data_IF_509121795576
#
_entry.id   IF_509121795576
#
_cell.length_a   1.000
_cell.length_b   1.000
_cell.length_c   1.000
_cell.angle_alpha   90.00
_cell.angle_beta   90.00
_cell.angle_gamma   90.00
#
_symmetry.space_group_name_H-M   'P 1'
#
loop_
_entity.id
_entity.type
_entity.pdbx_description
1 polymer ?
#
# COMPACT_ATOMS: atom_id res chain seq x y z
N UNK A 1 -3.43 -6.67 16.68
CA UNK A 1 -3.11 -5.33 17.34
C UNK A 1 -2.07 -5.01 18.01
N UNK A 2 -1.38 -3.76 17.86
CA UNK A 2 -0.36 -3.21 18.34
C UNK A 2 -0.82 -2.48 19.63
N UNK A 3 -0.87 -2.80 20.88
CA UNK A 3 -1.37 -1.96 21.60
C UNK A 3 -0.55 -0.69 22.47
N UNK A 4 -0.90 0.22 22.94
CA UNK A 4 0.25 1.58 22.79
C UNK A 4 0.35 2.33 24.16
N UNK A 5 1.03 2.52 25.18
CA UNK A 5 1.19 3.23 25.53
C UNK A 5 0.70 4.67 25.07
N UNK A 6 -0.48 5.13 26.20
CA UNK A 6 -0.05 7.40 25.36
C UNK A 6 0.67 7.87 25.99
N UNK A 7 1.84 8.19 25.73
CA UNK A 7 3.49 8.43 26.18
C UNK A 7 3.84 8.98 24.74
N UNK A 8 3.92 9.90 24.54
CA UNK A 8 4.71 10.73 22.96
C UNK A 8 5.47 11.78 23.75
N UNK A 9 6.89 12.40 23.51
CA UNK A 9 7.71 13.95 23.74
C UNK A 9 7.80 14.44 22.45
N UNK A 10 7.84 14.38 21.14
CA UNK A 10 8.24 14.68 20.05
C UNK A 10 8.79 16.14 20.00
N UNK A 11 7.92 16.75 20.76
CA UNK A 11 8.44 17.88 21.18
C UNK A 11 9.74 18.69 22.24
N UNK A 12 10.32 17.41 22.54
CA UNK A 12 11.51 17.88 23.80
C UNK A 12 12.80 18.04 23.23
N UNK A 13 14.03 18.34 23.40
CA UNK A 13 14.86 18.63 22.95
C UNK A 13 16.04 18.36 24.06
N UNK A 14 17.16 17.64 24.16
CA UNK A 14 16.52 16.10 23.09
C UNK A 14 15.34 15.15 23.27
N UNK A 15 14.67 14.75 22.16
CA UNK A 15 13.50 14.11 22.20
C UNK A 15 13.35 12.85 24.14
N UNK A 16 14.46 12.85 24.29
CA UNK A 16 14.50 11.60 25.43
C UNK A 16 14.42 12.47 27.06
N UNK A 17 14.46 13.65 26.74
CA UNK A 17 14.76 14.70 27.99
C UNK A 17 13.72 14.14 29.67
N UNK A 18 12.60 13.75 29.05
CA UNK A 18 11.77 13.29 30.26
C UNK A 18 11.61 11.68 30.33
N UNK A 19 12.04 11.29 29.15
CA UNK A 19 12.20 9.60 29.49
C UNK A 19 13.71 9.01 29.89
N UNK A 20 14.33 10.07 30.22
CA UNK A 20 16.02 9.66 30.54
C UNK A 20 15.68 10.61 32.12
N UNK A 21 15.01 11.22 32.45
CA UNK A 21 14.65 11.73 33.96
C UNK A 21 13.87 10.90 35.06
N UNK A 22 14.45 10.62 35.79
CA UNK A 22 13.34 9.49 36.48
C UNK A 22 12.30 9.86 37.42
N UNK A 23 12.43 11.39 37.63
CA UNK A 23 11.40 12.10 37.80
C UNK A 23 10.24 11.72 37.26
N UNK A 24 10.38 11.89 35.80
CA UNK A 24 9.37 11.38 34.70
C UNK A 24 9.03 9.86 35.10
N UNK A 25 9.52 9.15 35.64
CA UNK A 25 8.95 7.06 36.03
C UNK A 25 7.72 7.34 36.20
N UNK A 26 7.42 8.11 37.50
CA UNK A 26 5.92 7.28 38.13
C UNK A 26 4.87 7.85 36.87
N UNK A 27 4.77 9.21 36.68
CA UNK A 27 4.07 9.14 35.07
C UNK A 27 4.03 8.46 33.74
N UNK A 28 5.12 8.19 33.80
CA UNK A 28 5.46 6.93 32.68
C UNK A 28 5.06 5.80 32.80
N UNK A 29 5.05 5.15 34.01
CA UNK A 29 4.44 3.95 34.56
C UNK A 29 3.19 3.73 34.36
N UNK A 30 2.04 4.71 34.48
CA UNK A 30 0.90 4.72 35.73
C UNK A 30 0.70 4.33 33.63
N UNK A 31 1.00 4.92 32.72
CA UNK A 31 0.28 4.70 31.19
C UNK A 31 0.43 3.30 30.97
N UNK A 32 1.81 3.13 31.12
CA UNK A 32 2.21 1.39 30.48
C UNK A 32 1.60 0.81 31.27
N UNK A 33 1.29 0.79 32.82
CA UNK A 33 1.05 -0.32 33.45
C UNK A 33 -0.52 -0.32 33.82
N UNK A 34 -1.38 0.81 33.82
CA UNK A 34 -3.09 0.76 33.37
C UNK A 34 -3.24 0.19 32.37
N UNK A 35 -2.44 0.30 31.30
CA UNK A 35 -3.01 0.12 29.43
C UNK A 35 -2.69 -1.83 29.96
N UNK A 36 -2.02 -2.57 30.03
CA UNK A 36 -1.48 -3.45 29.78
C UNK A 36 -2.69 -4.43 31.40
N UNK A 37 -2.56 -3.82 32.19
CA UNK A 37 -3.64 -4.24 33.38
C UNK A 37 -4.81 -4.44 32.82
N UNK A 38 -5.63 -3.19 31.91
CA UNK A 38 -6.68 -2.90 31.52
C UNK A 38 -6.89 -4.13 30.47
N UNK A 39 -5.78 -4.51 29.66
CA UNK A 39 -6.28 -4.84 28.00
C UNK A 39 -5.72 -6.15 27.83
N UNK A 40 -4.90 -6.78 28.79
CA UNK A 40 -4.10 -8.21 28.76
C UNK A 40 -5.10 -9.27 28.33
N UNK A 41 -6.08 -9.42 28.79
CA UNK A 41 -7.10 -10.37 28.15
C UNK A 41 -7.31 -10.93 27.08
N UNK A 42 -7.67 -9.32 26.20
CA UNK A 42 -7.85 -9.64 24.75
C UNK A 42 -6.74 -10.09 24.11
N UNK A 43 -7.33 -10.87 22.97
CA UNK A 43 -6.90 -11.99 22.15
C UNK A 43 -6.39 -11.43 21.14
N UNK A 44 -7.07 -9.86 20.71
CA UNK A 44 -6.34 -9.54 19.23
C UNK A 44 -5.05 -8.24 19.84
N UNK A 45 -4.76 -8.77 20.96
CA UNK A 45 -3.71 -7.81 21.22
C UNK A 45 -2.52 -8.91 21.30
N UNK A 46 -1.46 -8.45 20.21
CA UNK A 46 -0.42 -9.82 20.22
C UNK A 46 0.73 -8.83 20.12
N UNK A 47 0.81 -7.49 20.96
CA UNK A 47 2.14 -6.99 21.25
C UNK A 47 1.83 -5.64 21.68
N UNK A 48 2.82 -5.13 22.51
CA UNK A 48 2.97 -4.04 23.42
C UNK A 48 3.72 -2.99 23.00
N UNK A 49 3.23 -1.94 23.38
CA UNK A 49 3.63 -0.85 22.10
C UNK A 49 4.65 0.12 23.65
N UNK A 50 5.45 0.60 24.34
CA UNK A 50 5.76 1.74 25.02
C UNK A 50 5.65 2.91 24.91
N UNK A 51 4.91 3.28 23.21
CA UNK A 51 4.94 4.88 23.27
C UNK A 51 5.27 5.07 21.99
N UNK A 52 5.48 6.35 21.71
CA UNK A 52 5.76 6.89 20.12
C UNK A 52 6.70 7.47 20.33
N UNK A 53 7.69 8.26 19.38
CA UNK A 53 8.45 9.37 19.45
C UNK A 53 8.85 9.97 20.63
N UNK A 54 9.49 8.90 21.70
CA UNK A 54 9.92 9.78 23.01
C UNK A 54 11.38 9.70 23.39
N UNK A 55 12.20 9.31 22.07
CA UNK A 55 13.53 9.39 22.20
C UNK A 55 13.92 7.79 22.96
N UNK A 56 15.13 7.74 23.72
CA UNK A 56 15.25 6.57 24.13
C UNK A 56 15.82 6.90 25.32
N UNK A 57 15.40 6.62 26.74
CA UNK A 57 15.74 7.03 27.91
C UNK A 57 15.59 5.75 29.32
N UNK A 58 16.25 5.89 29.94
CA UNK A 58 15.92 4.90 31.16
C UNK A 58 14.55 4.33 31.95
N UNK A 59 13.47 5.16 31.46
CA UNK A 59 12.77 5.06 31.95
C UNK A 59 11.53 3.94 30.97
N UNK A 60 12.25 4.00 29.94
CA UNK A 60 11.45 2.93 28.67
C UNK A 60 12.58 1.54 28.93
N UNK A 61 13.87 1.45 29.31
CA UNK A 61 14.04 0.27 29.73
C UNK A 61 13.60 -0.57 31.24
N UNK A 62 13.27 0.27 32.27
CA UNK A 62 12.99 0.06 33.22
C UNK A 62 11.17 -0.58 32.98
N UNK A 63 10.05 0.09 31.88
CA UNK A 63 8.77 -0.41 31.44
C UNK A 63 8.45 -1.67 30.92
N UNK A 64 9.77 -1.31 29.91
CA UNK A 64 10.05 -2.63 29.21
C UNK A 64 10.40 -3.66 29.69
N UNK A 65 11.11 -3.57 30.86
CA UNK A 65 11.36 -5.05 32.03
C UNK A 65 10.43 -5.22 32.92
N UNK A 66 9.37 -3.80 33.29
CA UNK A 66 8.71 -4.55 33.62
C UNK A 66 7.24 -5.18 33.02
N UNK A 67 7.28 -4.83 31.97
CA UNK A 67 6.32 -5.45 30.79
C UNK A 67 6.47 -6.78 30.83
N UNK A 68 7.79 -7.25 30.50
CA UNK A 68 8.35 -8.34 30.18
C UNK A 68 8.04 -9.51 31.66
N UNK A 69 7.93 -8.77 32.67
CA UNK A 69 7.86 -9.39 34.35
C UNK A 69 6.26 -9.38 34.28
N UNK A 70 5.32 -8.93 33.67
CA UNK A 70 4.00 -8.94 34.32
C UNK A 70 3.28 -9.73 33.30
N UNK A 71 3.75 -9.82 31.87
CA UNK A 71 3.26 -10.26 30.66
C UNK A 71 4.19 -11.01 30.21
N UNK A 72 4.14 -12.09 30.29
CA UNK A 72 5.37 -13.14 29.17
C UNK A 72 4.75 -13.26 28.13
N UNK A 73 3.69 -13.16 27.65
CA UNK A 73 2.57 -13.92 26.72
C UNK A 73 2.84 -13.36 25.20
N UNK A 74 3.42 -12.20 25.03
CA UNK A 74 3.70 -10.82 24.14
C UNK A 74 4.79 -10.00 24.16
N UNK A 75 5.60 -10.21 22.93
CA UNK A 75 6.66 -9.51 22.84
C UNK A 75 6.16 -7.58 23.41
N UNK A 76 7.08 -7.04 23.61
CA UNK A 76 7.39 -5.82 23.69
C UNK A 76 8.08 -4.76 22.05
N UNK A 77 7.54 -3.89 21.31
CA UNK A 77 8.08 -3.01 20.60
C UNK A 77 8.36 -1.85 21.55
N UNK A 78 9.31 -0.65 20.56
CA UNK A 78 9.41 0.68 20.69
C UNK A 78 10.26 0.98 20.03
N UNK A 79 10.19 2.13 19.30
CA UNK A 79 10.47 2.75 18.01
C UNK A 79 12.29 3.98 18.56
N UNK A 80 11.51 4.54 19.69
CA UNK A 80 11.98 5.73 20.13
C UNK A 80 13.55 5.39 20.11
N UNK A 81 15.00 6.28 19.81
CA UNK A 81 15.97 6.31 20.14
C UNK A 81 16.77 5.49 18.76
N UNK A 82 16.18 5.28 17.55
CA UNK A 82 17.16 3.90 16.69
C UNK A 82 16.50 2.86 16.23
N UNK A 83 14.86 2.67 16.89
CA UNK A 83 14.30 1.30 16.66
C UNK A 83 14.82 0.28 16.79
N UNK A 84 16.17 -0.26 17.47
CA UNK A 84 16.65 -1.24 17.54
C UNK A 84 17.16 -1.20 19.26
N UNK A 85 16.69 -0.50 19.89
CA UNK A 85 17.13 -0.31 21.12
C UNK A 85 17.05 -1.72 22.29
N UNK A 86 17.84 -1.50 23.79
CA UNK A 86 17.52 -2.71 24.36
C UNK A 86 15.65 -2.87 24.74
N UNK A 87 14.78 -1.98 24.67
CA UNK A 87 13.56 -1.43 25.19
C UNK A 87 12.64 -2.56 24.01
N UNK A 88 13.32 -2.98 23.26
CA UNK A 88 12.58 -3.42 22.14
C UNK A 88 12.85 -4.87 21.56
N UNK A 89 11.47 -5.66 21.25
CA UNK A 89 11.95 -7.31 20.88
C UNK A 89 11.87 -7.05 19.66
N UNK A 90 11.54 -6.59 18.68
CA UNK A 90 11.59 -6.02 17.31
C UNK A 90 11.66 -5.02 16.54
N UNK A 91 13.06 -4.87 15.64
CA UNK A 91 13.19 -3.92 15.10
C UNK A 91 12.29 -3.19 14.82
N UNK A 92 11.67 -2.16 15.32
CA UNK A 92 10.62 -1.47 14.62
C UNK A 92 10.53 0.10 13.88
N UNK A 93 11.77 0.06 13.00
CA UNK A 93 11.90 1.42 12.59
C UNK A 93 10.17 2.17 11.69
N UNK A 94 10.39 3.74 11.79
CA UNK A 94 9.23 4.33 11.22
C UNK A 94 10.45 4.80 9.83
N UNK A 95 9.36 4.55 8.36
CA UNK A 95 9.74 5.15 7.63
C UNK A 95 11.30 5.04 6.81
N UNK A 96 12.12 3.45 7.02
CA UNK A 96 12.85 3.02 6.70
C UNK A 96 12.91 2.67 5.44
N UNK A 97 13.84 2.64 4.49
CA UNK A 97 13.31 2.61 2.80
C UNK A 97 13.93 1.32 2.46
N UNK A 98 13.59 0.21 1.52
CA UNK A 98 13.60 -1.05 0.78
C UNK A 98 15.21 -1.11 0.98
N UNK A 99 15.73 -0.35 0.25
CA UNK A 99 16.89 -0.57 -0.70
C UNK A 99 17.79 0.73 0.01
N UNK A 100 17.45 1.95 0.43
CA UNK A 100 18.14 2.78 0.42
C UNK A 100 18.59 3.41 1.92
N UNK A 101 19.25 3.89 2.57
CA UNK A 101 20.18 4.25 3.69
C UNK A 101 19.63 5.18 4.03
N UNK A 102 19.63 5.64 5.34
CA UNK A 102 18.97 6.94 5.65
C UNK A 102 20.16 7.23 6.54
N UNK A 103 21.46 7.95 6.70
CA UNK A 103 22.39 7.36 8.30
C UNK A 103 22.11 8.58 8.67
N UNK A 104 21.47 9.11 9.50
CA UNK A 104 21.27 10.57 10.23
C UNK A 104 21.96 9.83 11.02
N UNK A 105 23.08 11.15 12.14
CA UNK A 105 23.52 10.47 13.15
C UNK A 105 22.88 10.19 14.36
N UNK A 106 23.17 9.33 15.38
CA UNK A 106 22.74 8.70 16.10
C UNK A 106 21.78 7.62 16.31
N UNK A 107 20.64 8.21 14.81
CA UNK A 107 19.22 7.16 15.14
C UNK A 107 19.32 6.79 13.56
N UNK A 108 20.12 5.94 12.24
CA UNK A 108 20.16 5.84 11.55
C UNK A 108 18.91 5.18 10.84
N UNK A 109 18.48 5.30 9.97
CA UNK A 109 17.72 4.46 9.51
C UNK A 109 17.97 3.70 8.22
N UNK A 110 18.33 2.78 8.15
CA UNK A 110 18.80 1.43 7.38
C UNK A 110 17.89 1.16 6.08
N UNK A 111 18.07 0.65 5.18
CA UNK A 111 17.93 -0.42 3.99
C UNK A 111 16.76 -1.07 4.75
N UNK A 112 15.93 -2.09 5.26
CA UNK A 112 15.42 -2.82 5.57
C UNK A 112 15.75 -4.23 5.28
N UNK A 113 16.24 -4.88 4.83
CA UNK A 113 16.89 -6.13 4.32
C UNK A 113 18.49 -5.96 4.59
N UNK A 114 19.34 -5.02 4.76
CA UNK A 114 20.30 -4.45 5.09
C UNK A 114 20.35 -4.27 6.90
N UNK A 115 19.05 -3.57 7.51
CA UNK A 115 19.36 -3.66 8.96
C UNK A 115 18.94 -5.10 9.53
N UNK A 116 18.00 -5.77 9.33
CA UNK A 116 18.41 -7.45 9.74
C UNK A 116 19.40 -8.25 9.43
N UNK A 117 20.22 -8.11 8.52
CA UNK A 117 21.64 -8.43 8.11
C UNK A 117 22.89 -7.82 8.68
N UNK A 118 22.81 -6.88 9.87
CA UNK A 118 23.69 -6.37 10.82
C UNK A 118 23.81 -7.19 11.55
N UNK A 119 25.39 -7.46 11.41
CA UNK A 119 26.25 -8.06 12.79
C UNK A 119 25.57 -8.08 13.82
N UNK A 120 24.95 -9.70 14.97
CA UNK A 120 24.58 -9.73 15.94
C UNK A 120 23.19 -9.36 16.14
N UNK A 121 22.43 -9.06 15.19
CA UNK A 121 20.99 -8.47 15.30
C UNK A 121 20.48 -9.64 14.63
N UNK A 122 19.37 -10.23 15.60
CA UNK A 122 18.46 -11.60 15.44
C UNK A 122 16.97 -11.14 15.61
N UNK A 123 16.51 -10.28 16.26
CA UNK A 123 15.29 -9.92 15.82
C UNK A 123 14.75 -9.77 14.74
N UNK A 124 13.21 -9.86 14.40
CA UNK A 124 12.34 -9.71 13.56
C UNK A 124 12.59 -7.96 13.05
N UNK A 125 11.74 -8.04 12.31
CA UNK A 125 11.66 -6.44 11.77
C UNK A 125 10.10 -6.12 11.41
N UNK A 126 9.85 -5.42 11.95
CA UNK A 126 8.53 -4.70 11.73
C UNK A 126 8.43 -3.18 11.44
N UNK A 127 8.20 -2.54 10.36
CA UNK A 127 7.83 -1.08 10.68
C UNK A 127 6.59 -0.66 11.54
N UNK A 128 7.08 -0.17 12.51
CA UNK A 128 5.67 0.72 13.10
C UNK A 128 5.07 1.94 12.30
N UNK A 129 5.85 2.53 11.30
CA UNK A 129 5.03 3.36 10.28
C UNK A 129 5.70 2.98 8.79
N UNK A 130 5.53 3.06 7.79
CA UNK A 130 5.65 2.57 6.23
C UNK A 130 4.68 3.82 5.54
N UNK A 131 4.81 3.66 3.89
CA UNK A 131 4.21 4.27 3.11
C UNK A 131 3.36 5.31 3.57
N UNK A 132 4.10 6.16 3.92
CA UNK A 132 3.33 7.80 4.22
C UNK A 132 2.31 7.90 3.36
N UNK A 133 1.13 8.28 3.33
CA UNK A 133 -0.55 7.75 2.29
C UNK A 133 -0.65 9.17 2.26
N UNK A 134 -0.05 10.50 2.53
CA UNK A 134 -0.41 11.71 2.83
C UNK A 134 -0.66 12.39 1.31
N UNK A 135 -2.12 12.67 0.81
CA UNK A 135 -2.12 12.82 -0.23
C UNK A 135 -2.18 12.32 -1.86
N UNK A 136 -1.56 12.56 -2.46
CA UNK A 136 -1.54 11.70 -4.00
C UNK A 136 0.80 10.93 -3.45
N UNK A 137 0.16 9.85 -2.89
CA UNK A 137 1.47 9.33 -2.58
C UNK A 137 1.42 7.71 -2.66
N UNK A 138 1.85 7.74 -1.91
CA UNK A 138 2.13 5.79 -1.94
C UNK A 138 2.65 4.82 -2.91
N UNK A 139 3.54 5.67 -3.88
CA UNK A 139 4.73 5.27 -4.77
C UNK A 139 5.16 4.64 -4.01
N UNK A 140 5.73 3.24 -5.08
CA UNK A 140 6.87 2.06 -4.36
C UNK A 140 6.02 1.37 -3.55
N UNK A 141 5.33 0.92 -2.92
CA UNK A 141 4.46 0.29 -2.09
C UNK A 141 5.04 -1.32 -2.02
N UNK A 142 4.79 -1.25 -3.44
CA UNK A 142 4.79 -2.48 -4.02
C UNK A 142 6.47 -3.37 -4.07
N UNK A 143 6.84 -2.71 -3.47
CA UNK A 143 8.69 -2.79 -3.18
C UNK A 143 8.76 -3.31 -2.01
N UNK A 144 7.74 -2.71 -0.81
CA UNK A 144 7.92 -3.57 0.50
C UNK A 144 7.27 -4.68 0.66
N UNK A 145 6.22 -5.24 -0.33
CA UNK A 145 5.44 -6.32 -0.45
C UNK A 145 6.53 -7.45 -0.98
N UNK A 146 7.19 -7.28 -1.60
CA UNK A 146 8.41 -7.96 -2.45
C UNK A 146 9.73 -8.10 -1.49
N UNK A 147 10.26 -7.57 -0.82
CA UNK A 147 11.03 -7.66 0.64
C UNK A 147 10.08 -8.36 1.46
N UNK A 148 9.13 -8.27 2.08
CA UNK A 148 8.50 -8.96 2.85
C UNK A 148 8.44 -10.48 2.55
N UNK A 149 8.12 -10.61 1.63
CA UNK A 149 7.83 -12.68 0.71
C UNK A 149 9.28 -12.76 0.75
N UNK A 150 10.40 -11.85 0.18
CA UNK A 150 11.97 -12.75 0.32
C UNK A 150 12.37 -12.82 1.33
N UNK A 151 12.26 -12.19 2.76
CA UNK A 151 13.26 -11.84 3.35
C UNK A 151 11.82 -12.47 4.94
N UNK A 152 12.37 -13.39 5.20
CA UNK A 152 11.48 -14.55 6.10
C UNK A 152 11.56 -13.53 7.66
N UNK A 153 12.75 -12.94 8.04
CA UNK A 153 12.75 -12.04 9.40
C UNK A 153 11.94 -10.28 8.78
N UNK A 154 11.82 -10.16 7.58
CA UNK A 154 10.90 -8.82 7.51
C UNK A 154 9.70 -9.45 7.40
N UNK A 155 8.70 -9.15 8.34
CA UNK A 155 7.48 -9.37 8.77
C UNK A 155 6.08 -9.11 8.35
N UNK A 156 6.25 -7.35 7.59
CA UNK A 156 5.88 -6.41 7.33
C UNK A 156 6.14 -4.80 7.67
N UNK A 157 4.63 -4.15 8.16
CA UNK A 157 4.47 -3.34 8.73
C UNK A 157 3.05 -2.74 8.57
N UNK A 158 3.29 -1.00 9.04
CA UNK A 158 1.89 -0.77 9.51
C UNK A 158 2.11 1.02 8.63
N UNK A 159 0.88 0.46 7.56
CA UNK A 159 1.25 2.18 6.78
C UNK A 159 0.38 3.33 7.61
N UNK A 160 0.77 4.19 7.66
CA UNK A 160 0.94 5.62 7.81
C UNK A 160 0.27 6.76 7.07
N UNK A 161 -1.46 6.56 6.89
CA UNK A 161 -2.22 5.94 8.13
C UNK A 161 -3.52 5.71 7.31
N UNK A 162 -4.47 5.45 8.29
CA UNK A 162 -5.89 5.23 7.51
C UNK A 162 -6.60 5.99 6.96
N UNK A 163 -6.83 7.21 8.05
CA UNK A 163 -7.48 8.02 7.87
C UNK A 163 -7.53 9.77 8.02
N UNK A 164 -7.61 10.48 6.77
CA UNK A 164 -7.22 12.12 6.89
C UNK A 164 -7.89 12.47 8.23
N UNK A 165 -7.22 13.19 8.96
CA UNK A 165 -7.69 13.84 10.24
C UNK A 165 -8.31 15.35 10.19
N UNK A 166 -9.28 15.38 8.90
CA UNK A 166 -9.92 16.88 8.52
C UNK A 166 -11.16 16.49 9.12
N UNK A 167 -11.39 18.22 9.40
CA UNK A 167 -12.72 18.26 10.61
C UNK A 167 -13.76 19.43 9.12
N UNK A 168 -14.78 19.21 9.42
CA UNK A 168 -15.98 19.74 8.42
C UNK A 168 -16.29 21.48 9.35
N UNK A 169 -16.03 22.04 8.39
CA UNK A 169 -16.24 23.70 8.32
C UNK A 169 -17.17 24.35 7.14
N UNK A 170 -17.63 25.73 6.91
CA UNK A 170 -18.85 25.64 6.51
C UNK A 170 -18.21 26.92 5.86
N UNK A 171 -18.33 27.06 4.52
CA UNK A 171 -17.72 28.99 3.77
C UNK A 171 -18.76 29.74 3.89
N UNK A 172 -18.70 30.79 3.36
CA UNK A 172 -19.69 32.21 3.81
C UNK A 172 -20.77 32.04 3.03
N UNK A 173 -21.05 30.60 1.56
CA UNK A 173 -21.82 30.44 1.30
C UNK A 173 -22.98 29.13 1.86
N UNK A 174 -22.13 29.01 3.11
CA UNK A 174 -22.79 27.72 3.82
C UNK A 174 -22.86 26.23 3.42
N UNK A 175 -21.63 25.87 2.40
CA UNK A 175 -20.98 24.93 1.91
C UNK A 175 -19.90 24.00 2.93
N UNK A 176 -20.18 23.11 2.98
CA UNK A 176 -19.37 21.98 3.85
C UNK A 176 -17.60 21.99 2.96
N UNK A 177 -16.68 21.76 3.22
CA UNK A 177 -15.26 21.24 3.15
C UNK A 177 -14.53 20.86 4.43
N UNK A 178 -13.37 19.83 3.91
CA UNK A 178 -12.58 19.61 4.76
C UNK A 178 -11.44 20.56 5.23
N UNK A 179 -11.48 21.10 6.30
CA UNK A 179 -10.47 21.88 6.92
C UNK A 179 -9.60 20.80 8.11
N UNK A 180 -8.28 21.88 7.63
CA UNK A 180 -7.37 20.77 8.35
C UNK A 180 -6.22 22.20 9.23
N UNK A 181 -5.04 21.75 9.25
CA UNK A 181 -4.61 22.82 10.23
C UNK A 181 -4.55 24.68 10.19
N UNK A 182 -4.54 25.47 10.37
CA UNK A 182 -4.83 26.98 10.46
C UNK A 182 -5.95 27.17 9.92
N UNK A 183 -6.85 26.35 9.33
CA UNK A 183 -8.70 27.15 8.89
C UNK A 183 -8.95 27.55 10.22
N UNK A 184 -9.17 27.18 11.58
CA UNK A 184 -10.03 27.54 12.79
C UNK A 184 -9.02 28.43 13.42
N UNK A 185 -8.16 29.26 12.72
CA UNK A 185 -6.87 30.06 13.75
C UNK A 185 -5.89 29.86 14.16
N UNK A 186 -6.07 28.20 14.22
CA UNK A 186 -4.46 27.86 15.23
C UNK A 186 -3.21 28.44 14.55
N UNK A 187 -2.75 28.64 15.87
CA UNK A 187 -0.91 29.27 15.21
C UNK A 187 -0.36 28.97 16.45
N UNK A 188 0.69 28.32 16.23
CA UNK A 188 1.85 27.45 15.30
C UNK A 188 1.04 26.23 14.32
N UNK A 189 0.61 26.03 13.53
CA UNK A 189 0.02 24.92 12.83
C UNK A 189 0.75 24.32 12.20
N UNK A 190 0.91 22.91 11.75
CA UNK A 190 1.54 21.91 10.51
C UNK A 190 0.76 22.36 9.62
N UNK A 191 -0.43 22.93 9.04
CA UNK A 191 -1.56 22.52 7.87
C UNK A 191 -1.89 21.57 7.51
N UNK A 192 -1.63 20.58 6.78
CA UNK A 192 -2.68 19.06 5.77
C UNK A 192 -1.62 18.39 6.43
N UNK A 193 -0.30 18.59 7.09
CA UNK A 193 0.40 17.55 7.34
C UNK A 193 -0.41 16.10 8.64
N UNK A 194 -1.94 16.74 8.73
CA UNK A 194 -2.66 15.40 9.41
C UNK A 194 -3.38 15.16 8.06
N UNK A 195 -3.42 14.88 7.18
CA UNK A 195 -3.90 14.40 6.07
C UNK A 195 -3.37 13.23 5.16
N UNK A 196 -3.10 11.88 6.01
CA UNK A 196 -2.55 11.07 5.77
C UNK A 196 -2.95 9.90 5.35
N UNK A 197 -4.11 9.74 5.25
CA UNK A 197 -5.14 8.88 5.08
C UNK A 197 -4.55 7.80 4.06
N UNK A 198 -5.04 6.45 4.09
CA UNK A 198 -5.53 5.73 2.57
C UNK A 198 -7.15 5.83 2.22
N UNK A 199 -7.94 6.62 3.31
CA UNK A 199 -8.99 7.28 3.44
C UNK A 199 -9.52 8.39 3.60
N UNK A 200 -10.48 9.36 3.04
CA UNK A 200 -10.84 10.37 3.85
C UNK A 200 -11.35 10.80 4.47
N UNK A 201 -12.04 11.81 5.74
CA UNK A 201 -12.48 11.72 6.74
C UNK A 201 -14.00 11.14 6.92
N UNK A 202 -14.55 10.82 5.65
CA UNK A 202 -16.08 10.08 5.72
C UNK A 202 -15.87 8.94 5.31
N UNK A 203 -14.32 7.97 5.16
CA UNK A 203 -14.14 6.91 4.49
C UNK A 203 -14.34 6.38 3.25
N UNK A 204 -14.38 7.25 2.46
CA UNK A 204 -14.54 7.21 1.30
C UNK A 204 -13.11 7.01 0.75
N UNK A 205 -12.59 5.60 -0.29
CA UNK A 205 -11.49 5.23 -0.50
C UNK A 205 -10.78 6.37 -1.35
N UNK A 206 -9.47 6.70 -0.93
CA UNK A 206 -8.26 6.82 -1.85
C UNK A 206 -7.76 6.33 -3.02
N UNK A 207 -7.46 6.52 -3.73
CA UNK A 207 -6.58 5.54 -5.13
C UNK A 207 -5.90 5.04 -4.59
N UNK A 208 -4.65 5.19 -3.52
CA UNK A 208 -3.27 4.35 -2.77
C UNK A 208 -4.16 3.19 -2.09
N UNK A 209 -5.42 3.62 -1.24
CA UNK A 209 -6.21 1.82 -0.84
C UNK A 209 -6.10 0.69 -1.77
N UNK A 210 -6.66 1.02 -3.11
CA UNK A 210 -6.97 -0.49 -4.00
C UNK A 210 -5.23 -0.84 -4.45
N UNK A 211 -3.48 -0.22 -4.47
CA UNK A 211 -2.63 -0.59 -4.05
C UNK A 211 -2.14 -1.06 -3.13
N UNK A 212 -2.97 -0.71 -2.38
CA UNK A 212 -2.66 -1.73 -0.90
C UNK A 212 -3.07 -2.84 -0.88
N UNK A 213 -4.41 -3.03 -1.50
CA UNK A 213 -5.32 -4.05 -1.67
C UNK A 213 -4.43 -4.93 -2.30
N UNK A 214 -3.79 -4.87 -3.61
CA UNK A 214 -3.39 -5.74 -4.18
C UNK A 214 -2.60 -6.09 -3.68
N UNK A 215 -1.38 -5.45 -3.36
CA UNK A 215 -0.13 -5.67 -2.30
C UNK A 215 -0.21 -6.91 -1.42
N UNK A 216 -1.01 -6.65 -0.63
CA UNK A 216 -1.53 -7.04 0.68
C UNK A 216 -2.53 -8.33 0.28
N UNK A 217 -2.97 -8.44 -0.73
CA UNK A 217 -3.44 -9.98 -1.43
C UNK A 217 -2.90 -11.51 -0.51
N UNK A 218 -3.69 -12.14 0.15
CA UNK A 218 -3.43 -13.16 0.15
C UNK A 218 -3.22 -14.77 -0.88
N UNK A 219 -3.36 -14.23 -2.06
CA UNK A 219 -3.16 -15.41 -3.05
C UNK A 219 -1.57 -14.66 -3.99
N UNK A 220 -0.70 -15.77 -3.99
CA UNK A 220 0.08 -15.01 -5.16
C UNK A 220 0.13 -16.06 -6.61
N UNK A 221 -0.05 -15.42 -7.40
CA UNK A 221 -0.32 -16.16 -8.71
C UNK A 221 1.22 -16.00 -9.57
N UNK A 222 1.21 -17.11 -10.54
CA UNK A 222 2.00 -17.30 -11.40
C UNK A 222 1.67 -18.14 -12.09
N UNK A 223 1.77 -17.14 -13.59
CA UNK A 223 1.65 -17.80 -14.79
C UNK A 223 2.55 -18.05 -16.19
N UNK A 224 2.30 -19.63 -16.73
CA UNK A 224 3.49 -19.90 -17.66
C UNK A 224 2.47 -19.96 -19.34
N UNK A 225 2.38 -18.92 -19.92
CA UNK A 225 1.91 -18.79 -21.25
C UNK A 225 2.41 -19.84 -22.45
N UNK A 226 3.23 -20.71 -21.82
CA UNK A 226 3.84 -21.85 -23.01
C UNK A 226 2.61 -23.05 -23.11
N UNK A 227 2.09 -22.86 -21.62
CA UNK A 227 1.39 -24.10 -21.07
C UNK A 227 -0.08 -24.02 -20.64
N UNK A 228 -0.42 -22.70 -20.93
CA UNK A 228 -1.32 -22.25 -20.37
C UNK A 228 -2.02 -22.54 -18.76
N UNK A 229 -0.96 -22.64 -18.10
CA UNK A 229 -0.69 -23.14 -16.44
C UNK A 229 -0.58 -22.07 -15.67
N UNK A 230 -1.71 -21.77 -15.25
CA UNK A 230 -1.68 -20.70 -13.76
C UNK A 230 -1.88 -21.64 -12.37
N UNK A 231 -0.77 -20.82 -12.26
CA UNK A 231 -0.38 -21.74 -10.14
C UNK A 231 -0.64 -20.63 -9.68
N UNK A 232 -1.78 -21.02 -8.97
CA UNK A 232 -2.31 -19.98 -7.26
C UNK A 232 -1.61 -21.04 -6.12
N UNK A 233 -1.46 -19.40 -5.16
CA UNK A 233 -0.42 -19.95 -4.40
C UNK A 233 -1.79 -19.33 -2.61
N UNK A 234 -1.63 -20.09 -2.07
CA UNK A 234 -1.83 -19.39 -0.90
C UNK A 234 -1.37 -18.76 0.55
N UNK A 235 -1.17 -17.90 0.81
CA UNK A 235 -0.47 -16.90 2.05
C UNK A 235 -1.18 -17.19 3.34
N UNK A 236 -2.15 -17.66 3.49
CA UNK A 236 -2.96 -18.37 4.68
C UNK A 236 -1.80 -19.22 5.71
N UNK A 237 -2.19 -18.88 7.36
CA UNK A 237 -1.23 -19.62 7.86
C UNK A 237 -1.87 -20.22 8.16
N UNK A 238 -3.38 -20.55 8.58
CA UNK A 238 -4.06 -21.29 9.29
C UNK A 238 -5.71 -22.05 8.90
N UNK A 239 -6.30 -21.21 7.80
CA UNK A 239 -7.45 -21.35 6.97
C UNK A 239 -7.12 -22.13 5.88
N UNK A 240 -8.24 -23.16 5.55
CA UNK A 240 -8.33 -23.92 3.86
C UNK A 240 -8.68 -22.60 3.18
N UNK A 241 -8.98 -22.56 1.82
CA UNK A 241 -10.00 -22.28 1.09
C UNK A 241 -11.16 -23.12 0.81
N UNK A 242 -12.20 -22.36 1.36
CA UNK A 242 -13.22 -22.98 1.54
C UNK A 242 -14.41 -22.08 1.26
N UNK A 243 -14.27 -20.69 0.84
CA UNK A 243 -15.45 -19.67 0.48
C UNK A 243 -14.44 -19.06 -1.27
N UNK A 244 -13.93 -19.59 -1.60
CA UNK A 244 -12.98 -18.71 -2.39
C UNK A 244 -12.91 -19.56 -4.08
N UNK A 245 -13.50 -18.51 -5.07
CA UNK A 245 -13.54 -19.08 -6.21
C UNK A 245 -12.92 -18.21 -7.32
N UNK A 246 -11.71 -18.94 -7.72
CA UNK A 246 -10.97 -18.63 -9.28
C UNK A 246 -11.78 -18.44 -9.89
N UNK A 247 -11.60 -17.05 -10.61
CA UNK A 247 -12.14 -16.74 -12.01
C UNK A 247 -11.20 -16.14 -13.01
N UNK A 248 -10.97 -16.34 -14.23
CA UNK A 248 -10.48 -16.20 -15.11
C UNK A 248 -10.94 -15.79 -16.67
N UNK A 249 -10.51 -14.93 -16.94
CA UNK A 249 -11.24 -13.79 -18.53
C UNK A 249 -10.02 -13.93 -19.32
N UNK A 250 -9.85 -14.18 -20.45
CA UNK A 250 -8.79 -13.55 -21.44
C UNK A 250 -9.14 -12.98 -22.60
N UNK A 251 -9.00 -11.78 -22.46
CA UNK A 251 -9.55 -10.55 -23.49
C UNK A 251 -8.64 -10.00 -24.57
N UNK A 252 -9.10 -9.74 -25.49
CA UNK A 252 -8.79 -9.29 -26.58
C UNK A 252 -8.24 -7.77 -26.89
N UNK A 253 -7.89 -6.35 -26.34
CA UNK A 253 -8.22 -5.32 -26.73
C UNK A 253 -9.49 -4.97 -25.64
N UNK A 254 -9.67 -5.57 -24.86
CA UNK A 254 -10.62 -5.53 -23.36
C UNK A 254 -12.11 -6.48 -23.76
N UNK A 255 -12.41 -7.17 -24.87
CA UNK A 255 -13.37 -7.94 -25.53
C UNK A 255 -13.00 -9.51 -24.75
N UNK A 256 -13.75 -10.16 -24.30
CA UNK A 256 -13.37 -11.38 -23.98
C UNK A 256 -13.57 -12.44 -25.08
N UNK A 257 -12.73 -13.47 -24.83
CA UNK A 257 -12.67 -14.49 -26.13
C UNK A 257 -12.99 -16.14 -25.66
N UNK A 258 -12.84 -15.79 -23.96
CA UNK A 258 -12.81 -17.21 -23.08
C UNK A 258 -12.25 -17.06 -21.69
N UNK A 259 -13.46 -17.57 -21.01
CA UNK A 259 -13.68 -17.60 -19.60
C UNK A 259 -13.77 -19.13 -18.95
N UNK A 260 -13.33 -18.93 -17.58
CA UNK A 260 -13.95 -20.07 -16.79
C UNK A 260 -13.73 -19.48 -15.19
N UNK A 261 -14.13 -20.77 -14.40
CA UNK A 261 -14.34 -20.13 -13.22
C UNK A 261 -14.09 -21.67 -12.24
N UNK A 262 -13.38 -21.50 -11.38
CA UNK A 262 -12.80 -22.78 -10.40
C UNK A 262 -12.52 -22.79 -9.10
N UNK A 263 -13.68 -23.73 -8.11
CA UNK A 263 -13.29 -23.70 -6.68
C UNK A 263 -12.09 -24.04 -6.09
N UNK A 264 -11.63 -23.01 -5.30
CA UNK A 264 -10.19 -23.15 -4.58
C UNK A 264 -10.35 -23.96 -3.91
N UNK A 265 -9.56 -25.34 -3.09
CA UNK A 265 -9.28 -26.16 -2.08
C UNK A 265 -8.04 -26.25 -2.00
N UNK A 266 -7.56 -25.09 -1.27
CA UNK A 266 -6.02 -25.20 -0.96
C UNK A 266 -6.07 -25.17 0.53
N UNK A 267 -4.82 -25.63 1.13
CA UNK A 267 -4.57 -25.95 2.20
C UNK A 267 -3.93 -24.39 2.31
N UNK A 268 -3.50 -24.14 4.14
CA UNK A 268 -2.26 -22.99 4.10
C UNK A 268 -1.30 -22.83 3.68
N UNK A 269 -0.62 -21.99 3.35
CA UNK A 269 0.29 -22.10 2.40
C UNK A 269 0.77 -23.39 1.26
N UNK A 270 -0.37 -23.83 0.59
CA UNK A 270 -0.48 -24.76 -0.13
C UNK A 270 -0.85 -24.04 -1.70
N UNK A 271 -0.36 -24.93 -2.74
CA UNK A 271 -0.12 -24.31 -4.23
C UNK A 271 -1.29 -25.46 -4.96
N UNK A 272 -2.18 -24.92 -6.09
CA UNK A 272 -2.44 -25.53 -6.99
C UNK A 272 -2.07 -25.04 -8.50
N UNK A 273 -2.10 -25.74 -9.22
CA UNK A 273 -1.89 -25.39 -11.08
C UNK A 273 -3.08 -26.05 -11.58
N UNK A 274 -3.45 -25.19 -12.54
CA UNK A 274 -4.66 -25.06 -13.36
C UNK A 274 -4.48 -24.81 -15.04
N UNK A 275 -4.63 -25.70 -15.84
CA UNK A 275 -4.76 -25.42 -17.27
C UNK A 275 -5.96 -24.91 -17.68
N UNK A 276 -5.80 -23.78 -18.00
CA UNK A 276 -6.78 -22.67 -18.27
C UNK A 276 -7.61 -23.32 -19.47
N UNK A 277 -6.59 -23.45 -20.72
CA UNK A 277 -7.32 -23.51 -21.88
C UNK A 277 -6.44 -25.03 -22.70
N UNK A 278 -6.61 -25.78 -22.82
CA UNK A 278 -6.07 -26.86 -24.35
C UNK A 278 -5.19 -25.90 -24.80
N UNK A 279 -5.71 -25.08 -25.08
CA UNK A 279 -5.15 -24.07 -26.58
C UNK A 279 -5.59 -22.85 -26.60
N UNK A 280 -4.81 -21.54 -26.96
CA UNK A 280 -5.68 -20.24 -27.08
C UNK A 280 -6.63 -20.64 -28.75
N UNK A 281 -7.51 -19.23 -28.60
CA UNK A 281 -8.75 -19.67 -29.54
C UNK A 281 -7.88 -19.11 -30.51
N UNK A 282 -8.38 -19.12 -31.78
CA UNK A 282 -8.02 -18.60 -33.42
C UNK A 282 -8.87 -17.35 -33.10
N UNK A 283 -7.83 -16.69 -33.14
CA UNK A 283 -8.08 -15.11 -32.85
C UNK A 283 -7.05 -14.15 -34.33
N UNK A 284 -8.61 -14.38 -35.41
CA UNK A 284 -7.78 -13.33 -36.70
C UNK A 284 -7.24 -11.75 -36.48
N UNK A 285 -8.27 -11.43 -35.63
CA UNK A 285 -7.78 -9.72 -35.55
C UNK A 285 -6.79 -9.27 -34.70
N UNK A 286 -6.44 -8.48 -35.12
CA UNK A 286 -5.06 -7.72 -34.26
C UNK A 286 -5.41 -7.50 -33.04
N UNK A 287 -4.14 -6.92 -32.18
CA UNK A 287 -4.84 -6.56 -30.54
C UNK A 287 -3.93 -7.13 -29.46
N UNK A 288 -3.87 -7.08 -28.26
CA UNK A 288 -3.16 -7.42 -27.22
C UNK A 288 -4.15 -8.11 -26.43
N UNK A 289 -3.77 -9.58 -26.17
CA UNK A 289 -4.19 -10.59 -25.51
C UNK A 289 -3.67 -10.35 -24.39
N UNK A 290 -4.74 -10.84 -23.37
CA UNK A 290 -4.88 -10.46 -21.82
C UNK A 290 -5.01 -11.54 -21.20
N UNK A 291 -4.68 -11.82 -20.26
CA UNK A 291 -5.12 -12.76 -19.18
C UNK A 291 -5.39 -12.40 -17.92
N UNK A 292 -6.61 -11.98 -17.59
CA UNK A 292 -7.23 -11.66 -16.23
C UNK A 292 -7.90 -13.02 -15.50
N UNK A 293 -7.31 -12.52 -14.42
CA UNK A 293 -7.38 -13.58 -12.63
C UNK A 293 -8.25 -12.14 -12.14
N UNK A 294 -8.61 -13.46 -10.65
CA UNK A 294 -9.28 -12.92 -9.83
C UNK A 294 -9.66 -13.99 -8.92
N UNK A 295 -10.23 -13.78 -7.59
CA UNK A 295 -10.16 -14.49 -6.31
C UNK A 295 -11.40 -13.67 -6.03
N UNK A 296 -12.93 -14.54 -6.07
CA UNK A 296 -13.60 -14.10 -5.55
C UNK A 296 -14.51 -15.18 -4.04
N UNK A 297 -15.33 -14.12 -3.21
CA UNK A 297 -15.72 -14.93 -2.01
C UNK A 297 -16.98 -15.19 -2.40
N UNK A 298 -17.57 -16.44 -2.59
CA UNK A 298 -19.06 -16.29 -3.50
C UNK A 298 -20.42 -16.13 -2.06
N UNK A 299 -19.72 -16.77 -0.75
CA UNK A 299 -20.54 -16.22 0.28
C UNK A 299 -20.22 -15.54 1.01
N UNK A 300 -21.06 -14.37 1.46
CA UNK A 300 -20.78 -13.14 2.68
C UNK A 300 -20.21 -13.61 3.64
N UNK A 301 -19.64 -12.70 4.67
CA UNK A 301 -19.09 -13.15 5.89
C UNK A 301 -19.30 -11.91 7.09
N UNK A 302 -18.89 -11.84 8.19
CA UNK A 302 -19.30 -11.35 8.43
C UNK A 302 -18.34 -9.45 8.33
N UNK A 303 -17.85 -9.29 7.72
CA UNK A 303 -16.85 -8.21 6.95
C UNK A 303 -17.02 -7.83 5.76
N UNK A 304 -17.41 -8.89 4.60
CA UNK A 304 -17.46 -9.07 3.07
C UNK A 304 -18.77 -8.91 2.83
N UNK A 305 -19.42 -8.91 1.82
CA UNK A 305 -20.51 -8.71 1.01
C UNK A 305 -20.08 -10.33 0.36
N UNK A 306 -20.82 -10.84 -0.51
CA UNK A 306 -21.09 -12.04 -1.42
C UNK A 306 -20.72 -11.44 -2.64
N UNK A 307 -19.57 -12.25 -2.98
CA UNK A 307 -18.60 -12.16 -4.42
C UNK A 307 -17.48 -11.14 -4.34
N UNK A 308 -17.56 -10.57 -2.82
CA UNK A 308 -15.94 -9.85 -2.74
C UNK A 308 -14.84 -10.63 -3.65
N UNK A 309 -14.35 -9.77 -4.20
CA UNK A 309 -12.87 -9.57 -4.75
C UNK A 309 -11.28 -9.73 -3.66
N UNK A 310 -11.15 -10.58 -3.60
CA UNK A 310 -9.86 -10.67 -2.60
C UNK A 310 -8.67 -10.73 -3.17
N UNK A 311 -8.38 -10.62 -4.69
CA UNK A 311 -7.31 -11.03 -4.84
C UNK A 311 -7.00 -11.15 -6.62
N UNK A 312 -6.36 -10.24 -7.30
CA UNK A 312 -6.49 -10.42 -8.63
C UNK A 312 -5.07 -10.43 -9.28
N UNK A 313 -4.89 -10.53 -10.47
CA UNK A 313 -3.88 -10.34 -11.31
C UNK A 313 -3.67 -10.55 -12.98
N UNK A 314 -2.84 -9.80 -13.40
CA UNK A 314 -3.02 -9.86 -15.05
C UNK A 314 -1.79 -10.48 -16.15
N UNK A 315 -1.91 -11.18 -16.73
CA UNK A 315 -0.74 -11.05 -18.20
C UNK A 315 -0.60 -11.15 -18.89
N UNK A 316 -0.34 -10.45 -19.99
CA UNK A 316 0.19 -10.33 -21.70
C UNK A 316 0.21 -11.58 -22.24
N UNK A 317 -0.83 -12.18 -22.64
CA UNK A 317 -0.07 -13.45 -23.37
C UNK A 317 0.42 -13.37 -24.86
N UNK A 318 1.55 -13.64 -25.21
CA UNK A 318 2.28 -13.54 -26.36
C UNK A 318 1.77 -14.69 -27.66
N UNK A 319 1.70 -13.63 -28.62
CA UNK A 319 0.98 -13.96 -29.43
C UNK A 319 1.41 -13.96 -31.08
N UNK A 320 1.38 -13.93 -31.79
CA UNK A 320 1.89 -13.90 -33.44
C UNK A 320 2.07 -12.58 -34.16
N UNK A 321 2.38 -11.98 -34.16
CA UNK A 321 1.81 -10.31 -34.78
C UNK A 321 1.90 -10.20 -35.36
N UNK A 322 0.59 -9.39 -35.94
CA UNK A 322 -0.66 -9.15 -36.77
C UNK A 322 0.33 -8.27 -37.70
N UNK A 323 0.21 -8.50 -39.00
CA UNK A 323 0.16 -7.76 -39.82
C UNK A 323 -0.34 -6.38 -40.36
N UNK A 324 0.11 -5.63 -40.24
CA UNK A 324 -0.84 -3.69 -40.35
C UNK A 324 -1.52 -4.10 -41.40
N UNK A 325 -3.05 -4.07 -41.34
CA UNK A 325 -4.06 -3.95 -42.76
C UNK A 325 -2.96 -3.07 -43.36
N UNK A 326 -2.81 -2.89 -44.69
CA UNK A 326 -2.04 -2.11 -45.83
C UNK A 326 -3.33 -0.91 -45.59
N UNK A 327 -2.45 0.25 -46.14
CA UNK A 327 -2.95 1.63 -45.68
C UNK A 327 -4.42 1.93 -46.39
N UNK A 328 -5.43 2.39 -46.05
CA UNK A 328 -6.49 2.78 -46.48
C UNK A 328 -5.94 3.64 -48.00
N UNK A 329 -6.77 3.31 -49.00
CA UNK A 329 -6.52 3.78 -50.05
C UNK A 329 -8.08 5.31 -50.09
N UNK A 330 -7.15 6.27 -49.70
CA UNK A 330 -8.37 7.38 -49.25
C UNK A 330 -7.63 8.78 -50.08
N UNK A 331 -8.44 10.03 -49.59
CA UNK A 331 -8.12 10.67 -50.79
C UNK A 331 -7.26 11.65 -49.50
N UNK A 332 -6.06 12.17 -50.05
CA UNK A 332 -4.86 12.89 -49.31
C UNK A 332 -5.78 14.32 -48.67
N UNK A 333 -5.29 14.60 -47.42
CA UNK A 333 -5.83 15.72 -46.57
C UNK A 333 -5.17 16.90 -47.76
N UNK A 334 -5.71 18.07 -47.60
CA UNK A 334 -5.26 18.88 -48.21
C UNK A 334 -4.62 20.00 -47.24
N UNK A 335 -3.33 20.72 -47.57
CA UNK A 335 -2.51 21.76 -46.77
C UNK A 335 -2.96 23.28 -47.53
N UNK A 336 -3.13 23.96 -46.89
CA UNK A 336 -3.04 25.33 -46.90
C UNK A 336 -2.03 25.68 -46.25
N UNK A 337 -1.05 26.96 -46.84
CA UNK A 337 0.36 27.31 -45.67
C UNK A 337 -0.04 28.72 -46.12
N UNK A 338 -0.39 29.75 -44.76
CA UNK A 338 0.33 31.03 -45.14
C UNK A 338 1.26 31.86 -43.94
N UNK A 339 1.32 32.77 -43.74
CA UNK A 339 2.12 33.62 -42.71
C UNK A 339 1.84 33.45 -41.59
N UNK A 340 0.07 33.48 -41.15
CA UNK A 340 -0.49 33.16 -39.54
C UNK A 340 0.31 31.67 -39.36
N UNK A 341 -0.33 30.16 -40.07
CA UNK A 341 0.13 29.30 -39.99
C UNK A 341 -0.14 27.87 -40.62
N UNK A 342 -0.61 26.80 -40.42
CA UNK A 342 -1.03 25.69 -41.67
C UNK A 342 -2.03 25.15 -41.19
N UNK A 343 -3.10 25.09 -42.30
CA UNK A 343 -4.48 24.23 -42.66
C UNK A 343 -4.52 23.26 -42.91
N UNK A 344 -4.81 22.42 -41.92
CA UNK A 344 -4.83 20.93 -42.60
C UNK A 344 -6.46 20.26 -42.76
N UNK A 345 -7.01 20.13 -43.67
CA UNK A 345 -8.72 19.47 -44.15
C UNK A 345 -8.67 18.20 -44.73
N UNK A 346 -9.28 17.62 -44.40
CA UNK A 346 -9.57 15.95 -44.40
C UNK A 346 -10.89 15.76 -44.48
N UNK A 347 -11.63 15.80 -45.42
CA UNK A 347 -13.17 15.85 -45.19
C UNK A 347 -13.47 16.88 -44.70
N UNK A 348 -14.53 16.42 -43.65
CA UNK A 348 -15.18 17.68 -42.72
C UNK A 348 -14.51 17.88 -41.91
N UNK A 349 -13.35 17.27 -41.49
CA UNK A 349 -12.35 17.59 -40.59
C UNK A 349 -11.13 18.63 -40.85
N UNK A 350 -10.73 19.81 -40.05
CA UNK A 350 -10.31 21.04 -39.71
C UNK A 350 -8.68 21.22 -39.09
N UNK A 351 -8.02 21.07 -39.38
CA UNK A 351 -6.50 21.24 -38.25
C UNK A 351 -6.01 22.32 -38.56
N UNK A 352 -5.78 23.25 -37.88
CA UNK A 352 -4.94 24.93 -37.56
C UNK A 352 -3.90 24.83 -36.52
N UNK A 353 -2.93 25.06 -37.07
CA UNK A 353 -1.29 24.65 -36.50
C UNK A 353 -0.88 26.43 -36.65
N UNK A 354 -0.59 27.20 -35.51
CA UNK A 354 -0.04 28.45 -35.44
C UNK A 354 1.12 27.89 -35.79
N UNK A 355 2.28 29.21 -36.76
CA UNK A 355 3.50 29.36 -37.10
C UNK A 355 4.58 29.52 -36.14
N UNK A 356 4.29 30.98 -35.24
CA UNK A 356 4.86 31.63 -34.43
C UNK A 356 4.87 30.59 -33.03
N UNK A 357 3.84 30.09 -32.57
CA UNK A 357 3.80 29.17 -31.49
C UNK A 357 3.96 27.62 -31.76
N UNK A 358 3.92 27.07 -33.14
CA UNK A 358 4.50 25.69 -33.36
C UNK A 358 3.11 24.86 -33.07
N UNK A 359 1.75 25.72 -32.44
CA UNK A 359 1.34 24.71 -31.49
C UNK A 359 0.05 24.56 -32.45
N UNK A 360 -0.61 23.22 -32.74
CA UNK A 360 -2.48 23.33 -33.07
C UNK A 360 -2.90 24.13 -32.14
N UNK A 361 -3.67 24.97 -32.64
CA UNK A 361 -5.06 25.83 -31.61
C UNK A 361 -6.29 25.60 -32.32
N UNK A 362 -6.30 24.53 -33.35
CA UNK A 362 -7.74 24.28 -33.42
C UNK A 362 -8.41 23.32 -33.77
N UNK A 363 -8.84 22.58 -33.61
CA UNK A 363 -9.90 21.40 -34.12
C UNK A 363 -11.08 21.57 -34.67
N UNK A 364 -11.36 21.59 -35.78
CA UNK A 364 -12.64 21.42 -36.08
C UNK A 364 -13.29 20.30 -37.12
N UNK A 365 -14.71 19.74 -36.74
CA UNK A 365 -15.17 19.10 -37.40
C UNK A 365 -16.62 19.50 -37.44
N UNK A 366 -17.21 19.69 -38.91
CA UNK A 366 -18.02 20.12 -39.53
C UNK A 366 -18.88 19.41 -40.27
#
# INVERSE_FOLDING_TARGET
>A
MVDEANIETHGMQPMNRLADDPLWLPAMSERVTRMVQRDRNHPCIIIWSLGNESGHGVNHDALYRWVKSQDPTRPVQYEGGGADTAATDIICPMYARVDQDQPFPAVPKWAIGKWIGLPEEQRPLILCEYAHAMGNSFGGFERYWRAFHAHPRLQGGFVWDWVDQALIRRDERGEEFWAYGGDFGDTPNDRQFCLNGLVFADRTPHPALFEAQRAQQLFRFAFDAASLTLTVTSDYLFRHTDNEQLNWRLELDGVERASGSLDLALPPQGSASFTLLDRLPMLHQPGELWLNVEVVQPQATDWSEAHHRCAWDQWRVPRALHPAPPPAQGVPPTLIENDEGLTLTHGDQRWRFERSSGHLTAVVAE
#
